data_IF_254225997677
#
_entry.id   IF_254225997677
#
_cell.length_a   1.000
_cell.length_b   1.000
_cell.length_c   1.000
_cell.angle_alpha   90.00
_cell.angle_beta   90.00
_cell.angle_gamma   90.00
#
_symmetry.space_group_name_H-M   'P 1'
#
loop_
_entity.id
_entity.type
_entity.pdbx_description
1 polymer ?
#
# COMPACT_ATOMS: atom_id res chain seq x y z
N UNK A 1 -4.90 5.70 -5.24
CA UNK A 1 -4.41 7.14 -5.17
C UNK A 1 -3.46 6.88 -6.14
N UNK A 2 -3.10 7.78 -6.57
CA UNK A 2 -2.27 8.03 -7.84
C UNK A 2 -1.74 9.70 -7.85
N UNK A 3 -0.21 10.16 -7.56
CA UNK A 3 0.31 11.34 -7.86
C UNK A 3 1.43 11.40 -8.28
N UNK A 4 1.68 12.56 -9.38
CA UNK A 4 3.01 12.88 -9.77
C UNK A 4 3.28 14.69 -9.26
N UNK A 5 4.73 14.20 -9.41
CA UNK A 5 5.78 15.42 -8.77
C UNK A 5 6.93 15.76 -9.75
N UNK A 6 7.61 16.37 -10.03
CA UNK A 6 8.45 16.83 -10.89
C UNK A 6 9.65 17.49 -9.61
N UNK A 7 11.25 17.25 -10.25
CA UNK A 7 12.13 17.70 -9.27
C UNK A 7 13.00 16.71 -8.77
N UNK A 8 14.28 17.10 -7.86
CA UNK A 8 15.38 15.72 -7.46
C UNK A 8 14.05 15.45 -5.81
N UNK A 9 13.20 16.07 -5.44
CA UNK A 9 12.49 15.37 -3.87
C UNK A 9 11.16 14.89 -4.28
N UNK A 10 10.77 14.83 -6.16
CA UNK A 10 9.23 14.64 -6.48
C UNK A 10 8.24 13.33 -5.88
N UNK A 11 9.75 12.58 -5.73
CA UNK A 11 9.08 10.94 -5.90
C UNK A 11 8.62 10.99 -4.47
N UNK A 12 9.54 11.51 -2.96
CA UNK A 12 8.92 11.24 -2.14
C UNK A 12 7.97 12.50 -1.27
N UNK A 13 7.71 13.54 -1.83
CA UNK A 13 6.85 14.24 -1.97
C UNK A 13 5.79 13.44 -2.54
N UNK A 14 5.30 12.97 -3.33
CA UNK A 14 4.31 12.21 -4.30
C UNK A 14 3.81 11.19 -2.81
N UNK A 15 5.01 10.43 -2.51
CA UNK A 15 4.71 9.34 -1.40
C UNK A 15 4.22 9.86 -0.10
N UNK A 16 4.18 10.82 0.34
CA UNK A 16 3.93 11.22 1.69
C UNK A 16 2.81 11.69 1.25
N UNK A 17 2.26 12.55 0.21
CA UNK A 17 0.47 12.66 -0.21
C UNK A 17 -0.09 11.48 -0.04
N UNK A 18 0.49 10.95 -0.89
CA UNK A 18 -0.06 9.75 -0.90
C UNK A 18 -0.88 8.86 0.09
N UNK A 19 0.21 8.54 0.94
CA UNK A 19 0.32 8.05 2.67
C UNK A 19 -0.36 8.68 3.05
N UNK A 20 -0.39 9.59 3.49
CA UNK A 20 -1.35 10.84 4.16
C UNK A 20 -2.59 10.42 3.89
N UNK A 21 -3.22 10.88 2.91
CA UNK A 21 -4.77 10.66 2.17
C UNK A 21 -5.21 8.52 2.09
N UNK A 22 -4.52 8.24 1.87
CA UNK A 22 -4.76 6.64 2.06
C UNK A 22 -4.84 6.27 3.77
N UNK A 23 -4.26 7.07 4.36
CA UNK A 23 -4.62 6.48 6.21
C UNK A 23 -5.74 7.13 6.34
N UNK A 24 -5.66 8.44 5.95
CA UNK A 24 -7.40 8.51 6.73
C UNK A 24 -8.55 8.35 6.37
N UNK A 25 -8.55 7.80 4.51
CA UNK A 25 -9.04 6.89 3.76
C UNK A 25 -9.35 5.23 4.89
N UNK A 26 -8.21 4.69 4.94
CA UNK A 26 -8.13 3.82 5.84
C UNK A 26 -8.95 3.83 6.92
N UNK A 27 -8.27 4.97 7.42
CA UNK A 27 -8.99 5.09 9.27
C UNK A 27 -10.33 5.34 9.37
N UNK A 28 -11.01 6.21 8.22
CA UNK A 28 -12.66 6.34 8.25
C UNK A 28 -13.02 4.99 7.87
N UNK A 29 -12.76 4.04 7.20
CA UNK A 29 -13.11 3.00 7.15
C UNK A 29 -12.90 1.90 8.31
N UNK A 30 -12.06 2.17 9.06
CA UNK A 30 -11.61 1.33 10.44
C UNK A 30 -12.87 1.57 11.55
N UNK A 31 -13.31 3.17 11.51
CA UNK A 31 -13.92 4.00 12.23
C UNK A 31 -15.46 3.65 11.60
N UNK A 32 -15.33 3.54 10.78
CA UNK A 32 -16.85 2.51 10.43
C UNK A 32 -17.54 1.51 10.76
N UNK A 33 -16.37 0.37 10.72
CA UNK A 33 -16.59 -1.03 10.60
C UNK A 33 -16.15 -0.88 12.44
N UNK A 34 -15.76 -0.23 13.27
CA UNK A 34 -15.85 0.02 14.41
C UNK A 34 -17.00 0.16 15.14
N UNK A 35 -17.63 1.43 14.38
CA UNK A 35 -19.32 1.47 14.74
C UNK A 35 -19.93 0.86 14.08
N UNK A 36 -19.95 -0.34 13.42
CA UNK A 36 -21.18 -0.94 13.51
C UNK A 36 -20.59 -2.62 14.04
N UNK A 37 -19.81 -2.92 14.76
CA UNK A 37 -19.01 -3.69 15.49
C UNK A 37 -18.58 -4.91 14.51
N UNK A 38 -18.26 -4.48 13.24
CA UNK A 38 -17.71 -5.56 12.94
C UNK A 38 -16.22 -5.74 12.14
N UNK A 39 -15.09 -5.08 13.51
CA UNK A 39 -13.83 -4.67 13.41
C UNK A 39 -13.31 -6.63 12.47
N UNK A 40 -14.03 -7.55 13.15
CA UNK A 40 -13.40 -8.62 12.51
C UNK A 40 -13.34 -8.65 10.53
N UNK A 41 -14.69 -8.18 9.93
CA UNK A 41 -14.48 -8.43 8.80
C UNK A 41 -13.79 -7.06 8.03
N UNK A 42 -13.43 -5.96 9.20
CA UNK A 42 -12.48 -5.02 8.33
C UNK A 42 -10.88 -5.41 8.28
N UNK A 43 -10.64 -6.26 9.05
CA UNK A 43 -9.49 -7.05 8.59
C UNK A 43 -9.48 -7.84 7.52
N UNK A 44 -10.55 -8.44 6.73
CA UNK A 44 -10.87 -8.57 5.46
C UNK A 44 -11.54 -7.64 4.60
N UNK A 45 -10.62 -6.67 4.61
CA UNK A 45 -11.05 -5.66 3.47
C UNK A 45 -10.50 -6.68 2.53
N UNK A 46 -11.00 -7.19 1.69
CA UNK A 46 -10.51 -7.86 0.30
C UNK A 46 -9.58 -7.19 -0.51
N UNK A 47 -9.66 -6.07 -0.68
CA UNK A 47 -8.99 -4.94 -1.53
C UNK A 47 -8.07 -3.76 -0.68
N UNK A 48 -6.88 -4.35 -0.37
CA UNK A 48 -5.91 -3.62 0.14
C UNK A 48 -5.94 -2.36 -1.10
N UNK A 49 -5.78 -1.48 -0.87
CA UNK A 49 -5.95 -0.24 -1.89
C UNK A 49 -4.62 0.52 -1.88
N UNK A 50 -4.04 -0.13 -2.94
CA UNK A 50 -2.44 0.22 -3.36
C UNK A 50 -2.64 1.73 -3.71
N UNK A 51 -1.43 2.33 -3.88
CA UNK A 51 -1.02 3.61 -4.53
C UNK A 51 -0.16 4.12 -5.34
N UNK A 52 0.20 4.89 -6.44
CA UNK A 52 1.06 4.44 -6.96
C UNK A 52 1.56 6.47 -7.19
N UNK A 53 3.32 6.16 -6.85
CA UNK A 53 3.61 7.62 -7.07
C UNK A 53 4.88 7.45 -8.26
N UNK A 54 4.45 8.50 -8.90
CA UNK A 54 6.00 8.54 -9.49
C UNK A 54 6.48 9.80 -10.19
N UNK A 55 7.52 9.51 -10.71
CA UNK A 55 8.49 10.94 -11.48
C UNK A 55 8.45 10.77 -12.59
N UNK A 56 9.43 11.79 -13.25
CA UNK A 56 9.43 11.43 -14.90
C UNK A 56 11.04 10.33 -14.74
N UNK A 57 11.47 9.72 -14.08
CA UNK A 57 12.69 8.60 -14.08
C UNK A 57 11.70 7.13 -13.64
N UNK A 58 10.79 7.12 -12.83
CA UNK A 58 10.01 6.14 -12.21
C UNK A 58 9.15 5.90 -11.52
N UNK A 59 8.78 4.77 -11.07
CA UNK A 59 6.87 4.20 -10.57
C UNK A 59 7.79 3.44 -9.54
N UNK A 60 6.61 3.95 -8.08
CA UNK A 60 6.91 3.14 -7.37
C UNK A 60 5.05 2.73 -6.85
N UNK A 61 4.93 1.52 -6.64
CA UNK A 61 3.44 1.07 -6.31
C UNK A 61 3.60 0.58 -4.77
N UNK A 62 2.88 0.89 -3.97
CA UNK A 62 2.66 0.31 -2.56
C UNK A 62 1.60 0.14 -2.13
N UNK A 63 1.44 -0.66 -1.52
CA UNK A 63 0.14 -1.85 -0.94
C UNK A 63 0.24 -0.91 0.87
N UNK A 64 -0.87 -0.82 0.96
CA UNK A 64 -1.17 -0.23 2.41
C UNK A 64 -2.25 -1.15 3.28
N UNK A 65 -2.17 -1.50 4.68
CA UNK A 65 -2.85 -1.99 5.19
C UNK A 65 -2.71 -1.57 6.62
N UNK A 66 -4.27 -1.42 7.46
CA UNK A 66 -4.43 -1.18 8.63
C UNK A 66 -3.90 -2.32 9.33
N UNK A 67 -3.42 -2.75 10.57
CA UNK A 67 -3.35 -3.80 12.18
C UNK A 67 -4.36 -3.40 13.13
N UNK A 68 -5.23 -3.56 13.73
CA UNK A 68 -6.78 -3.27 14.14
C UNK A 68 -6.29 -4.56 15.41
N UNK A 69 -5.95 -3.68 16.40
CA UNK A 69 -5.58 -4.88 18.05
C UNK A 69 -6.46 -3.80 18.81
N UNK A 70 -7.78 -4.62 19.39
CA UNK A 70 -8.95 -3.52 19.79
C UNK A 70 -9.15 -1.94 19.86
N UNK A 71 -8.91 -1.32 20.47
CA UNK A 71 -8.86 0.09 20.10
C UNK A 71 -7.82 0.67 19.62
N UNK A 72 -6.48 0.34 19.12
CA UNK A 72 -5.50 0.82 18.77
C UNK A 72 -5.27 0.46 17.35
N UNK A 73 -4.86 1.05 16.07
CA UNK A 73 -5.04 0.97 14.77
C UNK A 73 -3.74 1.55 14.21
N UNK A 74 -2.96 1.01 13.94
CA UNK A 74 -1.57 1.31 13.34
C UNK A 74 -1.54 0.80 11.98
N UNK A 75 -0.79 2.02 10.77
CA UNK A 75 -1.15 1.84 9.11
C UNK A 75 0.15 1.65 8.76
N UNK A 76 0.47 0.44 7.75
CA UNK A 76 1.93 -0.10 7.26
C UNK A 76 1.51 0.08 5.70
N UNK A 77 2.71 -0.14 5.59
CA UNK A 77 3.03 0.03 4.11
C UNK A 77 4.21 -0.66 3.27
N UNK A 78 4.28 -1.37 2.40
CA UNK A 78 5.07 -2.44 1.73
C UNK A 78 5.42 -1.55 -0.38
N UNK A 79 6.50 -1.82 0.06
CA UNK A 79 6.44 -1.31 -1.95
C UNK A 79 6.31 -2.82 -2.31
N UNK A 80 5.41 -2.74 -3.74
CA UNK A 80 5.05 -4.19 -4.17
C UNK A 80 6.20 -3.81 -5.43
N UNK A 81 5.64 -2.77 -6.04
CA UNK A 81 7.19 -2.98 -6.90
C UNK A 81 7.69 -1.52 -7.29
N UNK A 82 8.88 -1.31 -8.08
CA UNK A 82 9.52 -0.31 -8.34
C UNK A 82 9.69 -0.63 -10.05
N UNK A 83 9.91 0.93 -10.85
CA UNK A 83 9.48 0.60 -12.22
C UNK A 83 10.63 1.87 -12.40
N UNK A 84 12.40 1.68 -12.66
CA UNK A 84 12.85 2.62 -13.46
C UNK A 84 12.97 2.97 -14.59
N UNK A 85 12.87 3.98 -15.22
CA UNK A 85 13.21 4.08 -16.74
C UNK A 85 14.38 3.67 -17.42
N UNK A 86 15.61 3.49 -16.30
CA UNK A 86 17.11 3.04 -16.77
C UNK A 86 17.18 1.24 -16.57
N UNK A 87 15.87 0.32 -16.46
CA UNK A 87 15.67 -0.92 -16.49
C UNK A 87 15.09 -1.42 -17.57
N UNK A 88 15.69 -1.33 -18.95
CA UNK A 88 15.91 -1.65 -19.83
C UNK A 88 14.79 -1.73 -20.99
N UNK A 89 14.94 -1.61 -22.45
CA UNK A 89 14.68 -1.68 -23.85
C UNK A 89 13.13 -1.59 -23.89
N UNK A 90 12.88 -1.14 -25.34
CA UNK A 90 11.50 -1.24 -26.21
C UNK A 90 10.85 -2.12 -25.94
N UNK A 91 9.36 -2.09 -25.67
CA UNK A 91 8.37 -3.09 -25.82
C UNK A 91 7.67 -4.00 -24.81
N UNK A 92 8.05 -4.17 -23.80
CA UNK A 92 7.98 -4.76 -22.51
C UNK A 92 6.58 -4.00 -21.56
N UNK A 93 5.29 -4.32 -22.32
CA UNK A 93 4.25 -3.95 -21.29
C UNK A 93 4.67 -5.02 -20.05
N UNK A 94 4.74 -4.50 -19.20
CA UNK A 94 4.54 -5.43 -18.10
C UNK A 94 3.29 -5.57 -17.70
N UNK A 95 2.80 -6.37 -17.49
CA UNK A 95 1.07 -6.71 -17.07
C UNK A 95 1.71 -7.03 -15.53
N UNK A 96 1.48 -5.80 -14.48
CA UNK A 96 1.68 -6.50 -13.23
C UNK A 96 -0.04 -7.20 -12.89
N UNK A 97 0.76 -8.14 -12.93
CA UNK A 97 -0.46 -9.53 -12.22
C UNK A 97 -0.65 -9.33 -10.52
N UNK A 98 -1.61 -8.36 -10.08
CA UNK A 98 -1.56 -7.86 -9.43
C UNK A 98 -2.20 -9.59 -8.59
N UNK A 99 -1.58 -10.73 -8.37
CA UNK A 99 -1.64 -11.93 -7.54
C UNK A 99 -2.41 -11.58 -5.99
N UNK A 100 -3.82 -11.66 -6.14
CA UNK A 100 -4.40 -11.86 -4.62
C UNK A 100 -4.21 -12.52 -4.01
N UNK A 101 -2.73 -12.89 -3.35
CA UNK A 101 -2.29 -13.98 -2.35
C UNK A 101 -3.65 -13.55 -1.57
N UNK A 102 -4.31 -14.92 -1.15
CA UNK A 102 -5.15 -15.18 -0.04
C UNK A 102 -4.57 -15.21 1.03
N UNK A 103 -4.36 -13.85 1.84
CA UNK A 103 -4.34 -13.26 3.60
C UNK A 103 -4.72 -13.83 4.12
N UNK A 104 -5.59 -14.50 3.97
CA UNK A 104 -6.34 -15.42 4.95
C UNK A 104 -5.35 -16.85 5.45
N UNK A 105 -3.89 -16.77 5.03
CA UNK A 105 -3.10 -17.68 5.97
C UNK A 105 -1.76 -17.47 6.48
N UNK A 106 -1.68 -16.00 6.50
CA UNK A 106 -0.45 -15.58 6.75
C UNK A 106 -0.84 -14.18 8.16
N UNK A 107 -0.18 -14.61 8.99
CA UNK A 107 -0.40 -14.18 10.30
C UNK A 107 0.00 -12.88 9.99
N UNK A 108 -0.27 -11.49 10.79
CA UNK A 108 0.14 -10.15 10.57
C UNK A 108 1.44 -10.32 11.68
N UNK A 109 1.69 -10.96 12.07
CA UNK A 109 3.33 -10.90 13.05
C UNK A 109 4.25 -11.91 12.17
N UNK A 110 3.46 -12.74 11.12
CA UNK A 110 4.44 -13.59 10.11
C UNK A 110 4.99 -12.58 9.14
N UNK A 111 3.80 -11.72 8.67
CA UNK A 111 4.37 -10.71 7.84
C UNK A 111 4.78 -9.21 8.10
N UNK A 112 5.10 -9.31 9.27
CA UNK A 112 5.93 -7.81 10.11
C UNK A 112 7.26 -9.08 10.20
N UNK A 113 7.41 -10.21 10.51
CA UNK A 113 8.75 -10.60 10.44
C UNK A 113 9.41 -10.78 9.16
N UNK A 114 8.75 -11.57 8.36
CA UNK A 114 9.26 -11.93 7.18
C UNK A 114 9.51 -10.34 6.57
N UNK A 115 9.10 -9.44 6.37
CA UNK A 115 9.41 -8.01 5.88
C UNK A 115 10.65 -7.18 6.73
N UNK A 116 10.76 -7.61 7.96
CA UNK A 116 11.93 -7.19 8.29
C UNK A 116 13.50 -8.07 8.08
N UNK A 117 13.53 -8.87 7.16
CA UNK A 117 14.11 -10.43 7.04
C UNK A 117 15.32 -9.77 5.72
N UNK A 118 14.94 -8.63 4.99
CA UNK A 118 15.78 -8.43 3.99
C UNK A 118 15.91 -6.70 4.14
#
# INVERSE_FOLDING_TARGET
MCEVKCGAAALDVADRQNVHSMTLAARAVVELFRLVRRERESLTVRSLPFWISYDHESVRIYGHYPIIEAAKTTFYRYLIHNLASRARRQGQVHSVQIHEKHLSDVDADSLHEALLRR
#
